data_IF_639120187545
#
_entry.id   IF_639120187545
#
_cell.length_a   1.000
_cell.length_b   1.000
_cell.length_c   1.000
_cell.angle_alpha   90.00
_cell.angle_beta   90.00
_cell.angle_gamma   90.00
#
_symmetry.space_group_name_H-M   'P 1'
#
loop_
_entity.id
_entity.type
_entity.pdbx_description
1 polymer ?
#
# COMPACT_ATOMS: atom_id res chain seq x y z
N UNK A 1 -10.47 -4.09 28.44
CA UNK A 1 -10.01 -3.53 27.98
C UNK A 1 -10.98 -2.89 27.15
N UNK A 2 -11.10 -2.57 27.08
CA UNK A 2 -11.51 -1.77 26.96
C UNK A 2 -11.58 -1.46 25.42
N UNK A 3 -11.98 -1.44 25.01
CA UNK A 3 -12.02 -1.26 23.66
C UNK A 3 -12.50 -0.28 23.27
N UNK A 4 -12.79 -1.08 23.74
CA UNK A 4 -13.28 0.27 23.77
C UNK A 4 -13.44 1.29 22.77
N UNK A 5 -13.10 1.47 23.00
CA UNK A 5 -12.61 2.83 22.28
C UNK A 5 -13.30 3.35 20.88
N UNK A 6 -13.08 2.25 20.53
CA UNK A 6 -13.07 2.29 18.92
C UNK A 6 -14.76 3.26 18.69
N UNK A 7 -15.17 2.71 18.91
CA UNK A 7 -16.31 3.24 18.53
C UNK A 7 -17.22 4.03 17.38
N UNK A 8 -17.62 4.25 17.32
CA UNK A 8 -17.69 5.58 17.04
C UNK A 8 -17.23 5.97 16.45
N UNK A 9 -16.01 5.82 16.57
CA UNK A 9 -15.47 6.74 16.05
C UNK A 9 -14.76 6.32 14.54
N UNK A 10 -15.56 5.60 13.56
CA UNK A 10 -15.54 4.83 13.02
C UNK A 10 -15.88 6.03 11.57
N UNK A 11 -15.20 6.62 11.03
CA UNK A 11 -15.47 7.59 9.79
C UNK A 11 -15.29 7.58 8.76
N UNK A 12 -15.51 7.86 7.71
CA UNK A 12 -14.76 7.69 6.48
C UNK A 12 -13.21 8.94 6.59
N UNK A 13 -12.43 8.26 5.91
CA UNK A 13 -11.12 9.18 5.67
C UNK A 13 -11.98 10.01 4.55
N UNK A 14 -11.30 11.49 4.50
CA UNK A 14 -11.77 12.24 3.78
C UNK A 14 -10.69 12.53 2.84
N UNK A 15 -10.97 12.91 1.17
CA UNK A 15 -10.19 13.39 0.41
C UNK A 15 -9.24 14.10 0.70
N UNK A 16 -9.01 14.73 1.28
CA UNK A 16 -8.33 16.00 1.79
C UNK A 16 -7.22 14.87 2.93
N UNK A 17 -7.86 14.27 3.54
CA UNK A 17 -7.05 13.31 4.55
C UNK A 17 -6.24 12.29 3.89
N UNK A 18 -6.71 11.56 2.46
CA UNK A 18 -5.87 10.36 2.26
C UNK A 18 -4.73 11.35 1.21
N UNK A 19 -5.13 12.24 1.24
CA UNK A 19 -4.24 13.50 0.28
C UNK A 19 -2.85 12.94 1.20
N UNK A 20 -3.28 13.98 2.30
CA UNK A 20 -2.27 14.01 2.89
C UNK A 20 -1.39 13.11 3.40
N UNK A 21 -1.88 12.19 3.87
CA UNK A 21 -1.27 10.65 3.80
C UNK A 21 -0.46 9.94 2.84
N UNK A 22 -1.05 10.19 1.12
CA UNK A 22 -0.67 9.89 0.15
C UNK A 22 1.11 10.49 0.25
N UNK A 23 0.76 11.88 0.28
CA UNK A 23 2.29 12.62 0.20
C UNK A 23 3.36 12.11 1.61
N UNK A 24 2.56 12.43 2.38
CA UNK A 24 3.94 11.44 4.04
C UNK A 24 4.07 10.33 3.29
N UNK A 25 3.13 9.10 2.42
CA UNK A 25 3.89 8.04 2.01
C UNK A 25 4.95 8.22 0.84
N UNK A 26 4.25 8.79 -0.15
CA UNK A 26 4.98 9.74 -1.46
C UNK A 26 6.62 10.05 -1.33
N UNK A 27 6.72 10.77 0.03
CA UNK A 27 8.05 11.14 0.41
C UNK A 27 9.11 10.06 0.52
N UNK A 28 8.46 9.35 1.72
CA UNK A 28 9.36 8.07 2.01
C UNK A 28 9.94 7.14 0.68
N UNK A 29 8.88 6.77 -0.54
CA UNK A 29 9.06 6.36 -1.46
C UNK A 29 10.01 6.96 -2.11
N UNK A 30 10.28 8.11 -2.40
CA UNK A 30 11.00 9.58 -3.31
C UNK A 30 12.12 8.68 -2.70
N UNK A 31 12.43 8.67 -1.26
CA UNK A 31 13.53 8.63 -0.62
C UNK A 31 14.52 7.77 -0.81
N UNK A 32 13.30 6.39 -0.47
CA UNK A 32 13.90 4.90 -1.45
C UNK A 32 14.24 5.34 -2.86
N UNK A 33 14.07 6.10 -3.69
CA UNK A 33 14.39 6.07 -4.89
C UNK A 33 14.47 4.67 -6.13
N UNK A 34 12.46 4.41 -5.99
CA UNK A 34 12.47 2.93 -6.82
C UNK A 34 12.83 3.45 -8.38
N UNK A 35 12.70 2.13 -8.85
CA UNK A 35 12.41 1.98 -10.37
C UNK A 35 11.18 1.67 -11.62
N UNK A 36 10.64 1.26 -10.62
CA UNK A 36 9.27 0.46 -10.64
C UNK A 36 8.43 0.96 -9.33
N UNK A 37 7.04 1.29 -9.90
CA UNK A 37 5.85 0.72 -8.76
C UNK A 37 5.46 -0.45 -9.20
N UNK A 38 4.75 -1.20 -7.67
CA UNK A 38 4.06 -2.28 -8.23
C UNK A 38 3.02 -2.40 -7.31
N UNK A 39 1.57 -2.33 -8.08
CA UNK A 39 0.67 -2.31 -7.04
C UNK A 39 0.24 -3.69 -6.73
N UNK A 40 -0.44 -3.87 -5.45
CA UNK A 40 -0.72 -5.11 -5.10
C UNK A 40 -1.87 -4.81 -5.21
N UNK A 41 -2.25 -5.65 -5.85
CA UNK A 41 -4.14 -5.99 -6.72
C UNK A 41 -4.89 -7.07 -5.22
N UNK A 42 -5.91 -5.98 -5.13
CA UNK A 42 -6.45 -5.44 -5.91
C UNK A 42 -6.65 -4.43 -5.42
N UNK A 43 -6.46 -3.83 -3.86
CA UNK A 43 -7.16 -2.14 -3.41
C UNK A 43 -5.76 -1.67 -3.49
N UNK A 44 -4.61 -1.94 -3.82
CA UNK A 44 -3.37 -1.01 -3.55
C UNK A 44 -3.36 -0.39 -5.21
N UNK A 45 -4.35 -0.50 -6.18
CA UNK A 45 -3.95 -0.29 -7.65
C UNK A 45 -4.19 1.59 -7.31
N UNK A 46 -5.23 1.92 -6.63
CA UNK A 46 -5.39 3.24 -6.84
C UNK A 46 -4.30 4.40 -6.39
N UNK A 47 -3.43 4.08 -5.10
CA UNK A 47 -2.67 4.72 -4.52
C UNK A 47 -1.27 4.29 -5.57
N UNK A 48 -1.14 3.25 -6.23
CA UNK A 48 -0.06 2.72 -7.15
C UNK A 48 -0.14 3.73 -8.17
N UNK A 49 -1.01 3.63 -8.89
CA UNK A 49 -1.25 4.40 -10.07
C UNK A 49 -0.88 5.99 -9.92
N UNK A 50 -1.88 6.65 -8.78
CA UNK A 50 -1.26 7.39 -8.27
C UNK A 50 0.30 7.92 -8.19
N UNK A 51 0.97 6.94 -7.59
CA UNK A 51 2.18 7.08 -7.34
C UNK A 51 3.13 7.24 -8.44
N UNK A 52 2.54 6.25 -9.15
CA UNK A 52 3.72 5.84 -10.11
C UNK A 52 3.88 7.32 -11.68
N UNK A 53 2.54 8.26 -11.60
CA UNK A 53 2.10 9.00 -12.21
C UNK A 53 2.98 10.02 -11.61
N UNK A 54 2.97 10.36 -10.59
CA UNK A 54 3.58 11.28 -9.60
C UNK A 54 4.94 11.34 -9.88
N UNK A 55 5.36 9.89 -9.57
CA UNK A 55 7.11 10.05 -9.88
C UNK A 55 7.29 9.58 -10.92
N UNK A 56 6.71 9.37 -12.26
CA UNK A 56 6.58 9.28 -13.52
C UNK A 56 7.57 8.00 -13.49
N UNK A 57 7.33 6.75 -12.90
CA UNK A 57 7.61 5.52 -13.19
C UNK A 57 6.42 4.46 -13.47
N UNK A 58 7.13 3.59 -14.57
CA UNK A 58 6.61 2.27 -14.77
C UNK A 58 5.68 1.65 -13.63
N UNK A 59 4.39 1.14 -13.90
CA UNK A 59 3.74 0.66 -12.85
C UNK A 59 3.70 -1.04 -12.99
N UNK A 60 3.44 -2.04 -12.26
CA UNK A 60 3.70 -3.23 -12.54
C UNK A 60 2.39 -3.65 -11.50
N UNK A 61 2.56 -5.11 -11.53
CA UNK A 61 1.63 -5.59 -10.32
C UNK A 61 1.74 -6.99 -9.73
N UNK A 62 0.83 -7.24 -8.58
CA UNK A 62 1.58 -8.20 -8.15
C UNK A 62 -0.03 -8.62 -7.39
N UNK A 63 0.14 -10.09 -7.80
CA UNK A 63 -1.21 -10.56 -6.98
C UNK A 63 -0.81 -11.58 -6.01
N UNK A 64 -0.84 -11.47 -4.03
CA UNK A 64 -0.49 -11.85 -3.65
C UNK A 64 -0.89 -13.75 -3.47
N UNK A 65 -1.49 -13.63 -3.29
CA UNK A 65 -2.39 -14.84 -3.83
C UNK A 65 -2.21 -15.97 -4.79
N UNK A 66 -1.48 -15.57 -5.89
CA UNK A 66 -0.89 -16.60 -6.16
C UNK A 66 -0.04 -16.35 -7.11
N UNK A 67 1.30 -15.67 -6.47
CA UNK A 67 2.37 -14.98 -5.46
C UNK A 67 2.88 -14.65 -7.10
N UNK A 68 2.30 -13.96 -8.33
CA UNK A 68 2.54 -13.48 -9.81
C UNK A 68 2.76 -12.87 -9.33
N UNK A 69 4.15 -12.03 -10.24
CA UNK A 69 4.39 -10.82 -10.09
C UNK A 69 4.67 -10.19 -11.49
N UNK A 70 4.40 -9.15 -12.21
CA UNK A 70 4.11 -8.80 -12.96
C UNK A 70 5.08 -7.52 -13.06
N UNK A 71 6.32 -7.44 -13.78
CA UNK A 71 6.97 -5.93 -13.54
C UNK A 71 7.82 -6.11 -15.09
N UNK A 72 8.43 -5.10 -15.24
CA UNK A 72 9.17 -4.44 -16.44
C UNK A 72 10.58 -5.62 -16.39
N UNK A 73 11.17 -5.41 -17.03
CA UNK A 73 12.68 -6.37 -17.44
C UNK A 73 13.76 -5.57 -15.73
N UNK A 74 14.42 -6.81 -15.33
CA UNK A 74 15.42 -6.71 -14.33
C UNK A 74 15.05 -5.79 -13.17
N UNK A 75 13.77 -6.16 -12.33
CA UNK A 75 14.32 -5.20 -11.03
C UNK A 75 14.80 -4.88 -10.53
N UNK A 76 15.54 -3.74 -10.36
CA UNK A 76 16.50 -3.17 -9.02
C UNK A 76 16.14 -2.88 -7.88
N UNK A 77 15.10 -1.82 -7.94
CA UNK A 77 14.69 -1.36 -6.75
C UNK A 77 13.13 -0.98 -7.42
N UNK A 78 12.11 -1.56 -6.34
CA UNK A 78 10.77 -1.56 -6.70
C UNK A 78 10.31 -1.51 -5.34
N UNK A 79 8.99 -0.52 -5.36
CA UNK A 79 7.74 -0.31 -3.62
C UNK A 79 6.83 -0.99 -4.32
N UNK A 80 5.81 -1.54 -3.28
CA UNK A 80 4.99 -2.31 -3.56
C UNK A 80 4.07 -1.43 -3.08
N UNK A 81 2.75 -0.93 -3.32
CA UNK A 81 1.78 -0.22 -2.91
C UNK A 81 0.59 -1.25 -2.61
N UNK A 82 0.21 -0.91 -1.20
CA UNK A 82 -1.06 -1.38 -1.13
C UNK A 82 -2.02 0.01 -0.14
N UNK A 83 -3.31 -0.46 -0.06
CA UNK A 83 -3.64 0.33 0.84
C UNK A 83 -3.57 0.33 2.32
N UNK A 84 -3.66 -0.97 3.09
CA UNK A 84 -3.43 -1.06 4.32
C UNK A 84 -2.14 -1.91 4.38
N UNK A 85 -2.01 -2.46 5.73
CA UNK A 85 -1.94 -3.41 6.55
C UNK A 85 -2.15 -4.08 7.74
N UNK A 86 -2.74 -4.71 8.02
CA UNK A 86 -3.57 -5.57 8.89
C UNK A 86 -2.22 -6.09 10.06
N UNK A 87 -2.52 -7.24 9.96
CA UNK A 87 -1.27 -8.81 10.66
C UNK A 87 0.11 -8.43 9.73
N UNK A 88 0.21 -8.16 8.50
CA UNK A 88 1.30 -8.40 7.67
C UNK A 88 1.51 -10.05 7.17
N UNK A 89 0.29 -10.18 6.76
CA UNK A 89 0.44 -11.60 6.75
C UNK A 89 1.04 -11.55 5.04
N UNK A 90 0.30 -10.92 4.31
CA UNK A 90 0.58 -10.48 2.97
C UNK A 90 2.10 -10.47 2.78
N UNK A 91 2.43 -9.46 3.39
CA UNK A 91 3.61 -8.88 3.66
C UNK A 91 4.68 -9.62 3.85
N UNK A 92 4.71 -10.34 4.61
CA UNK A 92 5.53 -11.42 5.51
C UNK A 92 5.81 -12.67 3.89
N UNK A 93 4.63 -13.12 3.64
CA UNK A 93 4.85 -13.77 2.33
C UNK A 93 5.25 -13.45 1.09
N UNK A 94 5.18 -12.15 0.86
CA UNK A 94 6.06 -11.56 -0.13
C UNK A 94 7.52 -11.52 -0.03
N UNK A 95 8.22 -11.48 1.29
CA UNK A 95 8.90 -11.04 1.51
C UNK A 95 9.89 -12.59 1.12
N UNK A 96 8.75 -13.99 2.19
CA UNK A 96 9.94 -15.41 1.22
C UNK A 96 9.72 -15.09 -0.13
N UNK A 97 8.91 -14.97 -0.84
CA UNK A 97 8.62 -14.73 -2.33
C UNK A 97 9.62 -13.58 -3.02
N UNK A 98 10.28 -12.89 -2.16
CA UNK A 98 11.14 -11.75 -2.80
C UNK A 98 12.78 -12.59 -2.45
N UNK A 99 12.84 -13.22 -1.14
CA UNK A 99 14.05 -13.33 -1.34
C UNK A 99 14.22 -14.64 -1.71
N UNK A 100 13.09 -15.67 -2.52
CA UNK A 100 13.52 -16.73 -3.02
C UNK A 100 13.58 -16.49 -5.03
N UNK A 101 12.63 -15.72 -5.53
CA UNK A 101 12.73 -15.58 -6.56
C UNK A 101 13.36 -14.15 -7.23
N UNK A 102 13.60 -13.50 -5.94
CA UNK A 102 14.36 -11.60 -6.81
C UNK A 102 15.52 -11.42 -5.29
N UNK A 103 16.82 -12.76 -5.62
CA UNK A 103 17.46 -12.17 -4.38
C UNK A 103 17.88 -10.70 -4.93
N UNK A 104 18.23 -10.34 -5.62
CA UNK A 104 19.05 -9.39 -6.11
C UNK A 104 18.31 -7.80 -6.06
N UNK A 105 16.88 -8.09 -5.62
CA UNK A 105 15.87 -6.66 -6.27
C UNK A 105 15.72 -6.23 -4.61
N UNK A 106 16.27 -4.96 -4.64
CA UNK A 106 15.87 -3.84 -3.45
C UNK A 106 14.14 -3.84 -3.28
N UNK A 107 13.45 -3.88 -2.59
CA UNK A 107 12.49 -3.83 -2.61
C UNK A 107 11.57 -2.86 -1.26
N UNK A 108 10.50 -2.05 -1.26
CA UNK A 108 9.99 -1.74 0.03
C UNK A 108 8.51 -1.89 -0.38
N UNK A 109 7.83 -2.23 1.46
CA UNK A 109 6.60 -2.38 0.90
C UNK A 109 5.85 -1.30 1.66
N UNK A 110 4.49 -0.41 1.02
CA UNK A 110 4.71 0.93 1.27
C UNK A 110 2.68 0.49 1.17
N UNK A 111 2.26 1.37 2.40
CA UNK A 111 0.76 1.60 2.52
C UNK A 111 0.39 2.86 3.25
N UNK A 112 -0.84 3.22 2.54
CA UNK A 112 -1.30 4.29 2.83
C UNK A 112 -1.44 4.34 4.20
N UNK A 113 -2.34 3.21 5.13
CA UNK A 113 -2.11 3.32 6.29
C UNK A 113 -2.12 2.02 7.04
N UNK A 114 -1.67 2.37 8.36
CA UNK A 114 -1.32 0.54 9.20
C UNK A 114 -2.53 0.73 10.29
N UNK A 115 -2.67 -0.13 10.59
CA UNK A 115 -3.86 -0.31 11.76
C UNK A 115 -3.15 -0.45 13.13
N UNK A 116 -3.95 0.26 13.93
CA UNK A 116 -2.98 0.32 15.34
C UNK A 116 -2.36 -1.15 15.87
N UNK A 117 -3.13 -2.15 15.36
CA UNK A 117 -2.90 -3.30 16.22
C UNK A 117 -1.77 -3.98 15.10
N UNK A 118 -1.38 -3.59 13.81
CA UNK A 118 -0.36 -4.38 13.22
C UNK A 118 1.18 -4.06 14.23
N UNK A 119 1.98 -5.32 13.97
CA UNK A 119 3.38 -5.57 14.83
C UNK A 119 4.05 -4.53 14.71
N UNK A 120 4.84 -4.49 15.64
CA UNK A 120 5.79 -3.27 15.41
C UNK A 120 6.88 -3.65 14.65
N UNK A 121 7.48 -5.08 15.11
CA UNK A 121 8.35 -5.49 14.01
C UNK A 121 7.86 -5.15 12.70
N UNK A 122 6.87 -5.22 11.95
CA UNK A 122 6.08 -5.17 10.65
C UNK A 122 6.77 -3.76 10.37
N UNK A 123 5.33 -3.04 11.38
CA UNK A 123 5.60 -1.48 10.90
C UNK A 123 7.32 -0.74 10.62
N UNK A 124 7.94 -1.34 11.76
CA UNK A 124 9.47 -0.52 11.36
C UNK A 124 10.06 -1.29 10.08
N UNK A 125 9.53 -1.72 9.38
CA UNK A 125 9.97 -2.29 8.14
C UNK A 125 9.11 -1.66 6.51
N UNK A 126 8.21 -1.44 6.98
CA UNK A 126 7.44 -0.83 5.74
C UNK A 126 7.14 0.83 5.64
N UNK A 127 6.54 1.14 4.57
CA UNK A 127 6.58 2.88 4.32
C UNK A 127 5.15 2.76 4.89
N UNK A 128 4.68 3.69 5.80
CA UNK A 128 3.22 4.08 5.88
C UNK A 128 2.94 5.49 6.17
N UNK A 129 1.70 6.15 5.23
CA UNK A 129 1.27 7.30 5.57
C UNK A 129 0.60 7.89 7.03
N UNK A 130 -0.06 6.86 7.58
CA UNK A 130 -0.01 7.07 8.65
C UNK A 130 -0.53 5.61 9.46
N UNK A 131 -0.87 5.65 11.19
CA UNK A 131 -1.64 4.65 11.70
C UNK A 131 -2.93 4.32 12.26
N UNK A 132 -3.75 4.05 11.66
CA UNK A 132 -5.08 4.49 12.28
C UNK A 132 -5.80 3.23 12.89
N UNK A 133 -7.03 3.32 13.88
CA UNK A 133 -7.72 2.17 14.20
C UNK A 133 -8.29 1.27 12.93
N UNK A 134 -8.16 0.02 12.92
CA UNK A 134 -8.80 -0.74 12.14
C UNK A 134 -10.22 -0.39 11.59
N UNK A 135 -11.04 0.19 12.47
CA UNK A 135 -12.28 0.35 12.14
C UNK A 135 -12.70 2.06 11.44
N UNK A 136 -11.36 2.59 11.58
CA UNK A 136 -11.43 4.20 10.91
C UNK A 136 -11.31 3.78 9.51
N UNK A 137 -11.62 2.28 8.84
CA UNK A 137 -11.00 1.62 7.61
C UNK A 137 -11.92 1.93 6.73
N UNK A 138 -12.89 2.75 6.84
CA UNK A 138 -13.47 2.94 5.76
C UNK A 138 -12.46 4.39 4.82
N UNK A 139 -11.72 4.11 4.72
CA UNK A 139 -10.95 4.87 3.40
C UNK A 139 -10.95 4.15 1.97
N UNK A 140 -11.27 2.81 2.22
CA UNK A 140 -12.28 2.43 0.87
C UNK A 140 -12.86 3.51 0.27
N UNK A 141 -13.33 4.46 0.87
CA UNK A 141 -13.98 4.96 -0.22
C UNK A 141 -13.17 6.35 -0.73
N UNK A 142 -11.96 6.84 -0.17
CA UNK A 142 -11.23 7.79 -1.00
C UNK A 142 -10.47 6.63 -2.09
N UNK A 143 -10.12 5.83 -1.61
CA UNK A 143 -9.36 4.72 -2.75
C UNK A 143 -10.43 4.68 -3.91
N UNK A 144 -11.74 4.38 -3.82
CA UNK A 144 -12.40 4.56 -4.92
C UNK A 144 -12.55 5.60 -5.71
N UNK A 145 -12.59 6.64 -5.08
CA UNK A 145 -12.46 8.17 -5.71
C UNK A 145 -11.22 8.22 -6.60
N UNK A 146 -10.32 7.74 -5.96
CA UNK A 146 -9.20 7.72 -6.78
C UNK A 146 -8.50 7.23 -7.88
N UNK A 147 -9.31 5.98 -7.65
CA UNK A 147 -9.76 4.57 -8.70
C UNK A 147 -10.26 5.22 -9.83
N UNK A 148 -11.20 5.90 -9.54
CA UNK A 148 -12.13 6.44 -11.02
C UNK A 148 -11.16 7.43 -11.71
N UNK A 149 -10.71 8.31 -10.52
CA UNK A 149 -10.18 9.22 -11.27
C UNK A 149 -8.80 8.77 -12.21
N UNK A 150 -8.23 7.86 -11.68
CA UNK A 150 -6.90 7.54 -12.68
C UNK A 150 -7.29 6.32 -13.62
N UNK A 151 -8.68 5.56 -13.73
CA UNK A 151 -9.33 5.23 -14.67
C UNK A 151 -9.60 3.34 -14.13
N UNK A 152 -9.14 3.76 -12.93
CA UNK A 152 -9.10 1.85 -12.14
C UNK A 152 -10.52 1.66 -11.36
N UNK A 153 -11.73 -0.08 -11.83
CA UNK A 153 -12.65 0.38 -11.38
C UNK A 153 -12.67 -1.08 -10.18
N UNK A 154 -13.23 -0.61 -8.81
CA UNK A 154 -13.40 -1.28 -8.00
C UNK A 154 -14.64 -1.96 -8.24
N UNK A 155 -14.86 -3.20 -7.26
CA UNK A 155 -16.34 -3.99 -7.24
C UNK A 155 -17.01 -3.44 -6.29
N UNK A 156 -18.28 -3.38 -6.73
CA UNK A 156 -19.34 -2.94 -5.57
C UNK A 156 -19.40 -4.32 -4.65
N UNK A 157 -19.55 -4.02 -3.35
CA UNK A 157 -19.75 -4.84 -2.81
C UNK A 157 -20.69 -4.73 -2.11
#
# INVERSE_FOLDING_TARGET
MNQTTFPEQSRKMTDVEAEAYFNKMLTQIKEFNPNEIVAVARSGFSYAMWAAQELKLPLGAYWAERAELVIGSDPERIVFIDDNILSGTTYKATKMFMTRYYPNCEWRWAVLFSDWHTPEDVRNEIIQGVRLPYFAMEPMWGSRKISIDYGVRYRDE
#
